data_IF_154819698434
#
_entry.id   IF_154819698434
#
_cell.length_a   1.000
_cell.length_b   1.000
_cell.length_c   1.000
_cell.angle_alpha   90.00
_cell.angle_beta   90.00
_cell.angle_gamma   90.00
#
_symmetry.space_group_name_H-M   'P 1'
#
loop_
_entity.id
_entity.type
_entity.pdbx_description
1 polymer ?
#
# COMPACT_ATOMS: atom_id res chain seq x y z
N UNK A 1 -19.13 -16.99 -13.82
CA UNK A 1 -18.98 -16.01 -12.67
C UNK A 1 -18.09 -15.47 -13.04
N UNK A 2 -18.31 -13.82 -13.28
CA UNK A 2 -17.69 -12.99 -13.96
C UNK A 2 -16.50 -12.33 -12.66
N UNK A 3 -15.16 -12.55 -12.56
CA UNK A 3 -14.64 -11.54 -11.67
C UNK A 3 -14.97 -10.23 -10.98
N UNK A 4 -15.59 -9.87 -10.10
CA UNK A 4 -15.91 -8.58 -9.39
C UNK A 4 -14.91 -7.82 -9.89
N UNK A 5 -14.73 -6.53 -10.84
CA UNK A 5 -14.13 -5.34 -10.98
C UNK A 5 -13.86 -4.35 -9.70
N UNK A 6 -12.72 -4.58 -8.87
CA UNK A 6 -12.13 -3.99 -7.53
C UNK A 6 -12.77 -2.68 -7.56
N UNK A 7 -12.67 -1.57 -9.14
CA UNK A 7 -12.89 -0.36 -9.03
C UNK A 7 -13.17 -0.44 -9.95
N UNK A 8 -14.15 1.13 -10.22
CA UNK A 8 -15.45 1.40 -11.28
C UNK A 8 -15.89 2.68 -11.10
N UNK A 9 -15.46 3.53 -12.09
CA UNK A 9 -14.58 3.59 -13.02
C UNK A 9 -13.21 3.28 -12.80
N UNK A 10 -12.47 2.91 -14.46
CA UNK A 10 -10.69 2.92 -13.90
C UNK A 10 -10.15 3.94 -12.80
N UNK A 11 -9.45 3.76 -12.38
CA UNK A 11 -8.58 4.46 -11.59
C UNK A 11 -8.02 5.37 -12.52
N UNK A 12 -7.51 6.38 -11.79
CA UNK A 12 -6.58 7.55 -11.88
C UNK A 12 -5.35 7.13 -12.44
N UNK A 13 -4.11 7.69 -13.17
CA UNK A 13 -2.41 6.97 -13.09
C UNK A 13 -1.79 8.55 -12.82
N UNK A 14 -1.70 8.63 -11.78
CA UNK A 14 -1.01 9.86 -11.58
C UNK A 14 0.32 9.90 -11.61
N UNK A 15 0.90 8.86 -11.35
CA UNK A 15 1.96 8.19 -11.01
C UNK A 15 2.74 8.16 -12.29
N UNK A 16 4.35 8.41 -11.84
CA UNK A 16 5.14 8.60 -13.50
C UNK A 16 6.70 8.11 -13.15
N UNK A 17 7.53 8.18 -13.85
CA UNK A 17 8.90 7.28 -13.87
C UNK A 17 9.38 7.54 -12.56
N UNK A 18 9.34 8.69 -12.27
CA UNK A 18 10.06 9.18 -11.01
C UNK A 18 9.08 9.30 -9.83
N UNK A 19 8.25 8.75 -9.93
CA UNK A 19 7.27 8.73 -8.45
C UNK A 19 7.68 7.36 -7.59
N UNK A 20 8.29 8.01 -6.31
CA UNK A 20 8.72 7.31 -5.31
C UNK A 20 8.02 6.27 -4.62
N UNK A 21 7.28 7.67 -3.97
CA UNK A 21 6.08 7.50 -2.59
C UNK A 21 4.88 7.88 -3.08
N UNK A 22 3.87 6.93 -2.57
CA UNK A 22 2.62 6.75 -3.04
C UNK A 22 1.66 6.99 -1.94
N UNK A 23 1.08 8.17 -1.26
CA UNK A 23 0.43 8.15 -0.39
C UNK A 23 -1.47 7.57 -0.43
N UNK A 24 -2.05 7.09 -0.21
CA UNK A 24 -3.10 6.59 -0.12
C UNK A 24 -4.57 7.07 0.87
N UNK A 25 -5.17 8.17 1.05
CA UNK A 25 -6.21 8.28 1.90
C UNK A 25 -7.05 7.71 1.71
N UNK A 26 -7.42 7.16 3.29
CA UNK A 26 -9.09 6.44 3.07
C UNK A 26 -9.93 7.46 3.52
N UNK A 27 -10.73 7.20 2.51
CA UNK A 27 -11.74 8.55 2.73
C UNK A 27 -13.51 7.93 2.11
N UNK A 28 -14.64 8.30 3.15
CA UNK A 28 -15.62 8.03 2.51
C UNK A 28 -16.40 9.16 1.56
N UNK A 29 -17.43 8.92 0.80
CA UNK A 29 -17.67 9.67 -0.49
C UNK A 29 -18.28 10.96 0.14
N UNK A 30 -18.81 10.87 1.39
CA UNK A 30 -19.86 12.38 1.98
C UNK A 30 -18.20 13.35 2.59
N UNK A 31 -16.60 12.49 2.92
CA UNK A 31 -15.83 13.85 3.05
C UNK A 31 -14.99 14.41 2.02
N UNK A 32 -15.68 15.65 1.03
CA UNK A 32 -15.38 16.00 -0.05
C UNK A 32 -14.72 17.12 0.83
N UNK A 33 -15.33 18.24 2.40
CA UNK A 33 -14.59 18.85 3.01
C UNK A 33 -13.42 18.09 3.38
N UNK A 34 -12.97 17.36 3.85
CA UNK A 34 -11.99 16.41 4.33
C UNK A 34 -10.76 16.16 3.44
N UNK A 35 -10.92 15.87 2.59
CA UNK A 35 -10.31 15.55 1.34
C UNK A 35 -9.76 17.08 0.77
N UNK A 36 -10.55 18.22 0.95
CA UNK A 36 -10.51 19.65 0.48
C UNK A 36 -9.53 19.75 1.42
N UNK A 37 -9.55 19.93 2.85
CA UNK A 37 -8.53 19.99 3.63
C UNK A 37 -7.16 19.52 4.03
N UNK A 38 -7.35 18.46 3.40
CA UNK A 38 -5.88 17.70 3.31
C UNK A 38 -5.17 18.05 1.45
N UNK A 39 -5.85 18.35 0.68
CA UNK A 39 -5.52 19.28 -0.02
C UNK A 39 -4.38 20.28 -0.02
N UNK A 40 -5.45 21.02 0.71
CA UNK A 40 -4.73 22.69 0.86
C UNK A 40 -4.07 22.78 2.28
N UNK A 41 -3.65 21.57 3.10
CA UNK A 41 -2.78 21.79 3.97
C UNK A 41 -1.32 20.51 4.05
N UNK A 42 -1.19 19.43 4.28
CA UNK A 42 -0.37 18.80 4.53
C UNK A 42 0.21 18.00 3.03
N UNK A 43 -1.19 18.00 2.23
CA UNK A 43 -0.98 17.05 0.92
C UNK A 43 -0.50 18.05 -0.08
N UNK A 44 -0.64 19.65 0.18
CA UNK A 44 0.21 20.37 -0.59
C UNK A 44 1.21 20.33 -0.95
N UNK A 45 2.11 19.89 0.37
CA UNK A 45 3.90 19.76 -0.29
C UNK A 45 3.88 18.79 -1.15
N UNK A 46 3.52 17.60 -1.79
CA UNK A 46 3.06 16.59 -2.69
C UNK A 46 3.44 17.70 -3.86
N UNK A 47 2.77 19.07 -4.48
CA UNK A 47 2.32 19.54 -5.42
C UNK A 47 3.65 19.93 -5.80
N UNK A 48 4.57 20.30 -4.77
CA UNK A 48 6.05 20.64 -4.85
C UNK A 48 7.05 19.65 -5.27
N UNK A 49 6.80 18.22 -4.58
CA UNK A 49 7.68 17.21 -5.24
C UNK A 49 6.85 16.24 -6.16
N UNK A 50 7.49 16.23 -7.42
CA UNK A 50 6.98 15.36 -8.41
C UNK A 50 7.13 13.76 -8.01
N UNK A 51 8.20 13.36 -6.97
CA UNK A 51 8.42 11.92 -6.49
C UNK A 51 6.93 11.34 -5.77
N UNK A 52 6.39 12.23 -5.46
CA UNK A 52 5.00 11.78 -4.23
C UNK A 52 3.87 12.37 -4.95
N UNK A 53 2.98 11.17 -4.79
CA UNK A 53 1.40 11.66 -5.67
C UNK A 53 0.96 10.94 -4.46
N UNK A 54 -0.41 11.51 -4.07
CA UNK A 54 -1.03 11.34 -3.37
C UNK A 54 -2.95 11.47 -3.99
N UNK A 55 -3.91 10.26 -3.44
CA UNK A 55 -4.94 9.53 -4.20
C UNK A 55 -5.32 9.36 -3.38
N UNK A 56 -7.13 9.25 -3.34
CA UNK A 56 -8.20 8.89 -2.31
C UNK A 56 -8.43 7.87 -2.78
N UNK A 57 -8.64 6.63 -1.98
CA UNK A 57 -9.83 5.15 -2.19
C UNK A 57 -10.43 6.08 -1.36
N UNK A 58 -11.95 5.64 -2.19
CA UNK A 58 -13.47 6.20 -1.66
C UNK A 58 -14.51 4.69 -2.25
N UNK A 59 -14.76 4.42 -1.18
CA UNK A 59 -15.60 3.03 -1.52
C UNK A 59 -17.08 4.19 -1.84
N UNK A 60 -18.16 2.74 -2.38
CA UNK A 60 -19.24 3.45 -2.88
C UNK A 60 -20.13 3.50 -1.47
N UNK A 61 -20.88 4.85 -1.53
CA UNK A 61 -21.81 5.40 -0.87
C UNK A 61 -22.74 4.10 0.31
N UNK A 62 -23.03 4.07 1.72
CA UNK A 62 -23.99 3.03 1.44
C UNK A 62 -25.13 3.28 1.20
N UNK A 63 -25.73 4.54 1.03
CA UNK A 63 -27.28 4.85 -0.08
C UNK A 63 -27.10 4.59 -1.37
N UNK A 64 -25.80 3.92 -1.76
CA UNK A 64 -25.66 3.56 -3.15
C UNK A 64 -25.70 4.89 -4.30
N UNK A 65 -25.59 5.78 -4.32
CA UNK A 65 -25.65 7.13 -5.20
C UNK A 65 -24.50 8.12 -4.37
N UNK A 66 -23.61 8.94 -4.98
CA UNK A 66 -22.82 9.55 -5.05
C UNK A 66 -23.55 10.91 -4.97
N UNK A 67 -22.89 11.75 -3.86
CA UNK A 67 -23.27 13.35 -4.11
C UNK A 67 -23.02 14.54 -5.08
N UNK A 68 -23.53 15.13 -5.60
CA UNK A 68 -23.43 15.92 -6.58
C UNK A 68 -21.91 16.81 -6.20
N UNK A 69 -21.42 17.23 -5.32
CA UNK A 69 -20.23 17.26 -4.38
C UNK A 69 -19.25 16.69 -4.88
N UNK A 70 -19.09 15.36 -4.74
CA UNK A 70 -18.57 14.37 -5.30
C UNK A 70 -17.80 14.24 -6.46
N UNK A 71 -19.08 14.31 -7.23
CA UNK A 71 -18.33 14.42 -8.73
C UNK A 71 -18.01 15.32 -9.18
N UNK A 72 -18.37 16.57 -8.97
CA UNK A 72 -17.56 17.65 -9.43
C UNK A 72 -15.93 17.62 -8.71
N UNK A 73 -15.49 17.15 -7.44
CA UNK A 73 -14.48 17.17 -7.06
C UNK A 73 -13.69 15.77 -7.66
N UNK A 74 -14.92 14.95 -7.62
CA UNK A 74 -13.80 14.05 -8.86
C UNK A 74 -13.45 14.47 -10.10
N UNK A 75 -14.29 14.67 -10.87
CA UNK A 75 -14.25 15.94 -12.18
C UNK A 75 -12.91 17.06 -12.13
N UNK A 76 -12.52 17.41 -11.06
CA UNK A 76 -11.74 18.88 -10.62
C UNK A 76 -10.30 18.22 -10.22
N UNK A 77 -10.10 17.23 -9.57
CA UNK A 77 -9.51 16.50 -9.37
C UNK A 77 -8.36 15.44 -9.61
N UNK A 78 -9.01 14.62 -10.35
CA UNK A 78 -8.41 13.50 -11.06
C UNK A 78 -7.80 12.16 -10.01
N UNK A 79 -7.98 12.48 -8.80
CA UNK A 79 -7.40 11.85 -7.73
C UNK A 79 -7.89 10.97 -7.01
N UNK A 80 -9.24 10.58 -7.15
CA UNK A 80 -9.97 9.70 -6.21
C UNK A 80 -10.50 8.47 -7.36
N UNK A 81 -9.65 7.29 -6.36
CA UNK A 81 -9.76 5.77 -6.63
C UNK A 81 -11.41 5.52 -6.29
N UNK A 82 -12.35 4.86 -6.79
CA UNK A 82 -13.26 4.16 -6.87
C UNK A 82 -13.32 3.32 -6.26
N UNK A 83 -13.79 2.82 -5.36
CA UNK A 83 -13.97 1.50 -5.15
C UNK A 83 -14.83 0.62 -4.78
N UNK A 84 -15.30 -0.26 -5.85
CA UNK A 84 -16.43 -1.31 -6.13
C UNK A 84 -17.03 -1.91 -4.85
N UNK A 85 -16.93 -1.77 -3.94
CA UNK A 85 -17.98 -1.95 -2.53
C UNK A 85 -18.13 -0.95 -1.77
N UNK A 86 -19.31 -1.48 -1.44
CA UNK A 86 -20.25 -0.89 -0.20
C UNK A 86 -19.52 -0.19 1.46
N UNK A 87 -19.77 0.93 1.25
CA UNK A 87 -18.48 1.73 2.23
C UNK A 87 -19.35 1.55 3.61
N UNK A 88 -18.73 0.59 4.67
CA UNK A 88 -18.73 0.25 5.71
C UNK A 88 -17.89 -0.13 6.69
N UNK A 89 -18.08 0.21 7.93
CA UNK A 89 -16.86 -0.26 9.00
C UNK A 89 -16.36 -1.09 8.88
N UNK A 90 -17.14 -2.67 8.50
CA UNK A 90 -16.51 -3.60 8.42
C UNK A 90 -15.88 -4.20 7.05
N UNK A 91 -15.80 -3.15 5.91
CA UNK A 91 -15.22 -2.73 4.72
C UNK A 91 -14.02 -1.77 4.92
N UNK A 92 -13.25 -2.01 5.99
CA UNK A 92 -12.37 -0.97 6.43
C UNK A 92 -11.17 -1.34 6.01
N UNK A 93 -10.88 -2.76 6.37
CA UNK A 93 -10.07 -3.91 5.50
C UNK A 93 -10.00 -4.09 4.12
N UNK A 94 -11.54 -3.75 3.08
CA UNK A 94 -11.41 -3.84 1.88
C UNK A 94 -10.91 -2.33 1.38
N UNK A 95 -11.08 -1.23 2.28
CA UNK A 95 -9.99 -0.35 1.81
C UNK A 95 -8.72 -0.15 2.27
N UNK A 96 -8.13 -0.54 2.75
CA UNK A 96 -6.58 -1.07 3.05
C UNK A 96 -6.24 -1.98 1.56
N UNK A 97 -6.93 -3.38 1.39
CA UNK A 97 -6.74 -3.72 0.25
C UNK A 97 -6.74 -3.11 -1.06
N UNK A 98 -7.21 -2.49 -1.28
CA UNK A 98 -7.77 -1.09 -2.51
C UNK A 98 -6.79 -0.39 -2.54
N UNK A 99 -5.99 -0.04 -1.45
CA UNK A 99 -4.83 0.97 -1.28
C UNK A 99 -3.79 -0.01 -1.60
N UNK A 100 -3.58 -0.96 -1.55
CA UNK A 100 -1.97 -1.69 -2.59
C UNK A 100 -2.33 -2.53 -3.28
N UNK A 101 -4.05 -3.02 -3.72
CA UNK A 101 -3.91 -3.44 -5.30
C UNK A 101 -3.59 -2.15 -5.69
N UNK A 102 -4.11 -0.78 -6.07
CA UNK A 102 -4.36 0.22 -6.73
C UNK A 102 -2.69 0.36 -6.49
N UNK A 103 -1.94 0.62 -6.05
CA UNK A 103 -0.27 0.62 -5.84
C UNK A 103 0.54 -0.77 -7.31
N UNK A 104 -0.07 -2.03 -6.38
CA UNK A 104 0.59 -2.87 -7.47
C UNK A 104 0.25 -2.88 -9.21
N UNK A 105 -1.04 -1.94 -9.34
CA UNK A 105 -1.80 -2.02 -10.95
C UNK A 105 -1.42 -0.68 -11.30
N UNK A 106 -1.66 0.05 -10.65
CA UNK A 106 -1.30 1.55 -11.11
C UNK A 106 -0.34 2.44 -11.06
N UNK A 107 0.66 2.34 -9.97
CA UNK A 107 1.43 2.61 -9.51
C UNK A 107 2.37 2.17 -8.81
N UNK A 108 3.04 0.50 -9.93
CA UNK A 108 4.35 -0.26 -9.53
C UNK A 108 5.55 0.26 -9.00
N UNK A 109 5.93 1.74 -9.72
CA UNK A 109 7.12 2.33 -9.46
C UNK A 109 7.31 2.67 -8.50
N UNK A 110 6.27 3.02 -7.43
CA UNK A 110 6.76 4.02 -6.21
C UNK A 110 6.92 2.88 -5.18
N UNK A 111 8.26 2.65 -4.67
CA UNK A 111 8.80 2.02 -3.24
C UNK A 111 8.13 2.34 -2.24
N UNK A 112 7.61 3.40 -2.06
CA UNK A 112 6.67 3.30 -0.87
C UNK A 112 5.39 3.47 -0.83
N UNK A 113 4.69 2.63 -0.17
CA UNK A 113 3.45 3.08 -0.21
C UNK A 113 2.87 3.40 1.36
N UNK A 114 2.48 4.41 1.27
CA UNK A 114 1.25 5.07 2.69
C UNK A 114 0.44 4.76 2.92
N UNK A 115 -0.66 4.34 3.56
CA UNK A 115 -1.83 4.12 4.20
C UNK A 115 -2.79 5.47 4.81
N UNK A 116 -3.25 5.79 5.08
CA UNK A 116 -3.42 7.11 6.14
C UNK A 116 -5.29 7.38 6.11
N UNK A 117 -5.64 7.90 7.26
CA UNK A 117 -7.09 8.20 7.35
C UNK A 117 -7.04 9.96 7.27
N UNK A 118 -8.39 10.46 6.66
CA UNK A 118 -8.68 11.69 5.91
C UNK A 118 -8.24 12.97 7.18
N UNK A 119 -8.64 11.69 8.88
CA UNK A 119 -8.32 12.79 10.51
C UNK A 119 -6.72 13.10 10.96
N UNK A 120 -5.80 12.37 10.16
CA UNK A 120 -4.69 12.29 9.87
C UNK A 120 -3.92 13.51 9.50
N UNK A 121 -2.68 14.17 9.90
CA UNK A 121 -2.15 15.36 9.53
C UNK A 121 -0.54 14.32 9.24
N UNK A 122 0.11 14.14 8.01
CA UNK A 122 1.49 14.16 8.18
C UNK A 122 2.60 14.58 7.96
N UNK A 123 3.43 14.11 8.38
CA UNK A 123 4.50 14.89 7.51
C UNK A 123 5.33 14.54 6.39
N UNK A 124 5.13 14.53 5.34
CA UNK A 124 5.17 13.70 4.20
C UNK A 124 6.99 13.67 3.86
N UNK A 125 7.64 15.00 4.29
CA UNK A 125 9.12 15.45 4.09
C UNK A 125 10.26 14.39 4.87
N UNK A 126 9.15 13.65 6.25
CA UNK A 126 9.88 12.87 7.37
C UNK A 126 9.56 11.59 6.93
N UNK A 127 8.41 11.13 6.28
CA UNK A 127 8.37 9.69 5.71
C UNK A 127 8.92 9.61 4.25
N UNK A 128 9.00 10.62 3.40
CA UNK A 128 10.25 10.38 2.35
C UNK A 128 11.36 9.98 2.39
N UNK A 129 11.98 10.97 3.56
CA UNK A 129 13.35 10.40 4.54
C UNK A 129 13.50 9.35 4.90
N UNK A 130 12.06 8.19 5.52
CA UNK A 130 12.24 7.15 6.16
C UNK A 130 12.31 6.23 4.89
N UNK A 131 11.39 6.26 3.82
CA UNK A 131 11.57 5.44 2.76
C UNK A 131 12.82 5.03 1.90
N UNK A 132 13.31 7.10 1.56
CA UNK A 132 14.53 6.57 0.90
C UNK A 132 15.76 5.96 2.00
N UNK A 133 15.87 5.97 3.27
CA UNK A 133 16.89 5.37 4.25
C UNK A 133 16.66 3.82 4.30
N UNK A 134 15.65 3.28 3.69
CA UNK A 134 14.65 2.52 3.88
C UNK A 134 15.50 1.07 2.82
N UNK A 135 15.77 1.62 1.68
CA UNK A 135 15.72 1.23 0.44
C UNK A 135 14.67 0.43 -0.20
N UNK A 136 15.69 -0.68 -0.56
CA UNK A 136 14.66 -1.57 -0.75
C UNK A 136 14.74 -2.65 -0.36
N UNK A 137 14.98 -2.99 0.84
CA UNK A 137 14.58 -4.03 2.12
C UNK A 137 13.37 -3.84 2.52
N UNK A 138 12.25 -4.67 2.87
CA UNK A 138 10.86 -4.61 3.22
C UNK A 138 11.12 -4.26 4.37
N UNK A 139 9.90 -3.24 4.90
CA UNK A 139 9.64 -2.48 5.69
C UNK A 139 8.03 -2.55 6.14
N UNK A 140 7.30 -2.61 7.39
CA UNK A 140 6.35 -2.20 7.75
C UNK A 140 6.50 -1.71 8.99
N UNK A 141 6.44 -0.36 9.19
CA UNK A 141 6.13 0.75 10.49
C UNK A 141 4.93 0.70 10.52
N UNK A 142 4.33 1.49 12.13
CA UNK A 142 3.71 1.90 12.50
C UNK A 142 3.55 1.82 13.65
N UNK A 143 2.41 3.02 14.84
CA UNK A 143 2.13 2.45 15.51
C UNK A 143 1.18 1.23 16.15
N UNK A 144 1.34 0.49 17.46
CA UNK A 144 1.04 -0.67 17.42
C UNK A 144 0.83 -1.26 19.08
N UNK A 145 0.17 -1.77 19.47
CA UNK A 145 -0.10 -2.47 20.65
C UNK A 145 1.21 -3.46 20.54
N UNK A 146 1.90 -3.05 21.61
CA UNK A 146 2.89 -4.37 21.73
C UNK A 146 2.96 -5.06 22.80
N UNK A 147 3.48 -6.04 23.56
CA UNK A 147 3.08 -6.53 24.88
C UNK A 147 3.40 -5.41 25.95
N UNK A 148 4.17 -4.73 25.62
CA UNK A 148 4.71 -3.26 26.42
C UNK A 148 3.24 -2.17 26.73
N UNK A 149 2.10 -2.22 25.64
CA UNK A 149 1.64 -1.31 25.48
C UNK A 149 1.50 -0.66 24.07
N UNK A 150 1.31 0.99 23.89
CA UNK A 150 1.14 1.57 22.76
C UNK A 150 2.67 1.96 22.24
N UNK A 151 2.88 1.73 21.34
CA UNK A 151 4.13 1.69 21.02
C UNK A 151 4.80 1.34 19.55
N UNK A 152 5.97 2.55 18.79
CA UNK A 152 6.66 1.79 17.52
C UNK A 152 6.72 0.36 17.60
N UNK A 153 5.94 0.15 16.39
CA UNK A 153 6.48 -0.90 15.98
C UNK A 153 7.12 -1.57 14.67
N UNK A 154 7.81 -2.14 14.59
CA UNK A 154 8.91 -2.18 13.19
C UNK A 154 8.93 -3.78 12.91
N UNK A 155 8.24 -3.98 11.76
CA UNK A 155 8.27 -5.54 10.85
C UNK A 155 8.96 -5.16 9.91
N UNK A 156 10.21 -5.51 10.24
CA UNK A 156 11.69 -5.76 8.76
C UNK A 156 11.39 -7.12 8.58
N UNK A 157 10.70 -7.61 7.54
CA UNK A 157 10.78 -8.89 6.90
C UNK A 157 11.91 -8.90 6.52
N UNK A 158 12.06 -9.89 6.86
CA UNK A 158 13.93 -10.31 6.46
C UNK A 158 13.92 -10.86 5.45
N UNK A 159 13.74 -10.36 4.19
CA UNK A 159 13.50 -11.14 3.02
C UNK A 159 15.13 -11.42 3.13
N UNK A 160 14.80 -12.90 2.77
CA UNK A 160 16.05 -14.30 2.47
C UNK A 160 16.62 -13.45 1.22
N UNK A 161 17.35 -13.26 0.97
CA UNK A 161 17.68 -12.77 -0.52
C UNK A 161 18.24 -14.27 -0.92
N UNK A 162 17.30 -14.98 -1.41
CA UNK A 162 17.81 -16.27 -2.25
C UNK A 162 18.04 -15.28 -3.68
N UNK A 163 19.14 -15.62 -3.82
CA UNK A 163 19.80 -15.26 -5.31
C UNK A 163 19.44 -15.92 -6.37
N UNK A 164 18.93 -15.04 -7.21
CA UNK A 164 18.19 -15.89 -8.35
C UNK A 164 19.39 -16.98 -9.12
N UNK A 165 19.87 -17.82 -8.57
CA UNK A 165 21.21 -18.60 -8.92
C UNK A 165 20.17 -19.44 -9.96
N UNK A 166 20.80 -19.26 -11.33
CA UNK A 166 20.56 -20.02 -12.51
C UNK A 166 20.35 -21.74 -12.43
N UNK A 167 19.46 -22.15 -12.51
CA UNK A 167 19.24 -23.58 -12.24
C UNK A 167 20.58 -24.38 -13.63
N UNK A 168 21.00 -24.94 -13.60
CA UNK A 168 22.14 -25.60 -14.07
C UNK A 168 22.06 -27.50 -13.29
N UNK A 169 21.04 -28.24 -13.73
CA UNK A 169 21.41 -29.30 -13.00
C UNK A 169 23.26 -30.00 -12.94
N UNK A 170 23.16 -30.86 -12.31
CA UNK A 170 23.60 -32.07 -11.96
C UNK A 170 23.29 -33.61 -11.38
N UNK A 171 23.78 -34.67 -11.99
CA UNK A 171 23.57 -35.79 -11.82
C UNK A 171 23.63 -36.49 -10.71
N UNK A 172 23.43 -37.65 -9.93
CA UNK A 172 23.70 -38.71 -9.01
C UNK A 172 23.78 -38.59 -7.46
N UNK A 173 23.13 -39.25 -7.02
CA UNK A 173 22.89 -39.73 -5.51
C UNK A 173 24.17 -40.27 -4.55
N UNK A 174 24.37 -39.71 -3.92
CA UNK A 174 25.09 -40.67 -2.79
C UNK A 174 24.83 -40.37 -1.54
N UNK A 175 24.76 -41.05 -0.55
CA UNK A 175 23.87 -41.41 0.74
C UNK A 175 25.56 -41.68 1.68
N UNK A 176 25.09 -40.86 2.93
CA UNK A 176 25.71 -40.69 4.34
C UNK A 176 24.80 -40.16 5.50
N UNK A 177 24.23 -40.66 6.84
CA UNK A 177 23.95 -40.36 7.67
C UNK A 177 24.93 -39.80 8.88
N UNK A 178 24.49 -38.59 9.38
CA UNK A 178 24.97 -38.45 10.70
C UNK A 178 23.96 -37.60 11.55
N UNK A 179 23.69 -37.57 12.77
CA UNK A 179 22.75 -37.36 13.21
C UNK A 179 22.69 -35.52 14.02
N UNK A 180 21.73 -35.42 14.98
CA UNK A 180 20.52 -34.60 15.26
C UNK A 180 21.61 -33.95 16.14
N UNK A 181 21.59 -32.62 15.88
CA UNK A 181 21.61 -31.25 16.87
C UNK A 181 20.85 -29.95 16.42
N UNK A 182 20.30 -29.67 17.77
CA UNK A 182 19.49 -28.34 17.43
C UNK A 182 19.60 -26.93 16.34
N UNK A 183 18.66 -26.79 16.21
CA UNK A 183 18.28 -24.51 15.37
C UNK A 183 17.32 -25.19 14.29
N UNK A 184 16.20 -24.07 14.08
CA UNK A 184 15.33 -23.43 13.55
C UNK A 184 15.02 -24.82 12.35
N UNK A 185 13.73 -25.26 12.48
CA UNK A 185 13.31 -25.99 11.13
C UNK A 185 12.96 -24.88 9.89
N UNK A 186 13.68 -24.72 8.99
CA UNK A 186 13.90 -24.14 7.73
C UNK A 186 13.67 -25.27 7.16
N UNK A 187 12.58 -25.39 6.30
CA UNK A 187 12.09 -26.01 5.70
C UNK A 187 12.47 -25.65 3.87
N UNK A 188 13.45 -26.24 3.65
CA UNK A 188 13.63 -26.37 2.23
C UNK A 188 13.23 -27.18 1.74
N UNK A 189 12.18 -26.38 0.88
CA UNK A 189 11.39 -27.05 -0.79
C UNK A 189 12.95 -27.18 -1.78
N UNK A 190 13.20 -28.88 -1.57
CA UNK A 190 13.90 -29.34 -3.02
C UNK A 190 12.97 -29.12 -4.06
N UNK A 191 13.02 -28.08 -4.90
CA UNK A 191 12.16 -28.25 -6.08
C UNK A 191 12.57 -30.07 -6.56
N UNK A 192 12.39 -31.13 -7.11
CA UNK A 192 12.30 -31.97 -7.86
C UNK A 192 12.36 -31.54 -9.58
#
# INVERSE_FOLDING_TARGET
MSAMRLFNPEPPRPCDENTDFLVTVISNSNETKQREDVRRTWASEANRNTTTKVVFIVARPKAGNYGREFWAEADKYDDIVMANFRDDYHNLSMKSYSALKYHLNYCPQARCLLKIDTDVVANLRGLENLCRRNGDSPLITGNGWTTGGWGTSFATTAASTTSRSSCTTPRTLRTSAVPATSSAAAASVRCS
#
